data_IF_710208012665
#
_entry.id   IF_710208012665
#
_cell.length_a   1.000
_cell.length_b   1.000
_cell.length_c   1.000
_cell.angle_alpha   90.00
_cell.angle_beta   90.00
_cell.angle_gamma   90.00
#
_symmetry.space_group_name_H-M   'P 1'
#
loop_
_entity.id
_entity.type
_entity.pdbx_description
1 polymer ?
#
# COMPACT_ATOMS: atom_id res chain seq x y z
N UNK A 1 10.17 7.37 -30.80
CA UNK A 1 9.35 6.30 -31.03
C UNK A 1 10.25 6.03 -32.42
N UNK A 2 10.86 4.96 -32.36
CA UNK A 2 11.60 4.06 -33.29
C UNK A 2 10.95 2.95 -33.88
N UNK A 3 10.30 3.35 -34.89
CA UNK A 3 9.47 1.99 -35.48
C UNK A 3 10.18 1.03 -36.13
N UNK A 4 9.63 -0.59 -35.27
CA UNK A 4 10.56 -1.58 -35.49
C UNK A 4 10.07 -1.87 -37.12
N UNK A 5 11.21 -0.96 -37.83
CA UNK A 5 11.53 -1.68 -39.46
C UNK A 5 12.66 -2.87 -39.31
N UNK A 6 11.71 -4.25 -39.26
CA UNK A 6 12.00 -5.67 -40.04
C UNK A 6 10.85 -6.41 -39.16
N UNK A 7 11.08 -7.27 -40.19
CA UNK A 7 10.73 -8.99 -39.64
C UNK A 7 11.89 -9.35 -38.92
N UNK A 8 11.72 -8.67 -37.96
CA UNK A 8 12.75 -9.56 -37.01
C UNK A 8 12.04 -10.75 -36.30
N UNK A 9 12.53 -11.70 -36.80
CA UNK A 9 12.20 -13.51 -36.78
C UNK A 9 11.62 -13.21 -36.11
N UNK A 10 10.54 -13.76 -35.85
CA UNK A 10 9.47 -14.32 -35.09
C UNK A 10 9.55 -15.54 -35.13
N UNK A 11 9.92 -16.21 -35.94
CA UNK A 11 10.42 -17.39 -35.82
C UNK A 11 11.53 -17.65 -34.88
N UNK A 12 11.91 -17.17 -34.22
CA UNK A 12 12.85 -17.41 -33.02
C UNK A 12 11.96 -17.16 -31.64
N UNK A 13 10.82 -17.07 -31.55
CA UNK A 13 10.24 -16.67 -30.48
C UNK A 13 9.50 -18.44 -30.49
N UNK A 14 9.56 -18.80 -31.73
CA UNK A 14 8.37 -20.26 -31.38
C UNK A 14 9.91 -21.25 -31.17
N UNK A 15 11.08 -21.19 -31.28
CA UNK A 15 12.22 -21.65 -30.91
C UNK A 15 13.05 -21.65 -29.86
N UNK A 16 12.87 -20.36 -29.19
CA UNK A 16 13.75 -20.00 -27.75
C UNK A 16 13.15 -19.65 -26.54
N UNK A 17 11.76 -20.02 -26.71
CA UNK A 17 11.11 -20.22 -25.37
C UNK A 17 11.48 -20.87 -23.85
N UNK A 18 12.74 -20.30 -23.67
CA UNK A 18 13.67 -20.81 -22.39
C UNK A 18 12.22 -19.90 -21.21
N UNK A 19 11.70 -20.33 -20.52
CA UNK A 19 10.42 -19.63 -20.31
C UNK A 19 10.87 -19.66 -18.46
N UNK A 20 11.75 -17.85 -18.68
CA UNK A 20 12.72 -17.78 -17.69
C UNK A 20 11.67 -16.82 -16.96
N UNK A 21 10.41 -16.81 -16.47
CA UNK A 21 9.20 -16.68 -15.66
C UNK A 21 8.06 -16.04 -16.33
N UNK A 22 7.03 -16.93 -16.14
CA UNK A 22 5.67 -16.89 -16.16
C UNK A 22 5.41 -16.41 -15.18
N UNK A 23 5.04 -14.76 -15.02
CA UNK A 23 4.74 -14.31 -13.46
C UNK A 23 2.65 -13.82 -13.77
N UNK A 24 2.19 -14.68 -13.14
CA UNK A 24 0.94 -14.40 -12.93
C UNK A 24 0.46 -13.16 -11.46
N UNK A 25 0.39 -11.88 -11.95
CA UNK A 25 -0.25 -11.20 -10.58
C UNK A 25 -2.06 -11.38 -10.41
N UNK A 26 -2.54 -11.99 -9.51
CA UNK A 26 -4.25 -12.19 -9.89
C UNK A 26 -4.55 -11.20 -9.02
N UNK A 27 -3.91 -10.11 -8.56
CA UNK A 27 -4.41 -9.03 -8.31
C UNK A 27 -4.76 -7.82 -9.33
N UNK A 28 -3.76 -7.52 -10.50
CA UNK A 28 -3.82 -6.47 -11.34
C UNK A 28 -3.82 -7.53 -12.62
N UNK A 29 -4.62 -8.96 -12.73
CA UNK A 29 -4.63 -9.66 -13.89
C UNK A 29 -3.93 -9.68 -14.66
N UNK A 30 -2.75 -9.38 -14.85
CA UNK A 30 -1.57 -9.19 -15.51
C UNK A 30 -0.60 -10.35 -15.95
N UNK A 31 -0.39 -10.87 -16.58
CA UNK A 31 0.44 -12.26 -16.81
C UNK A 31 1.76 -11.62 -17.31
N UNK A 32 2.85 -11.77 -16.91
CA UNK A 32 3.85 -11.49 -17.79
C UNK A 32 4.88 -12.83 -17.92
N UNK A 33 5.37 -11.73 -19.18
CA UNK A 33 6.14 -13.07 -19.76
C UNK A 33 7.80 -12.18 -20.65
N UNK A 34 9.14 -13.23 -20.19
CA UNK A 34 10.43 -12.15 -21.07
C UNK A 34 10.43 -13.13 -22.29
N UNK A 35 10.32 -12.35 -23.45
CA UNK A 35 10.98 -13.38 -24.90
C UNK A 35 12.15 -12.78 -25.59
N UNK A 36 12.85 -13.79 -25.18
CA UNK A 36 14.11 -13.31 -25.95
C UNK A 36 13.81 -12.77 -27.71
N UNK A 37 14.59 -12.15 -28.41
CA UNK A 37 14.19 -11.61 -29.50
C UNK A 37 15.67 -11.44 -30.43
N UNK A 38 16.77 -11.60 -29.85
CA UNK A 38 17.79 -11.46 -30.32
C UNK A 38 19.16 -11.93 -29.23
N UNK A 39 20.38 -11.88 -29.42
CA UNK A 39 21.53 -12.21 -28.36
C UNK A 39 21.89 -11.63 -27.01
N UNK A 40 21.22 -10.28 -26.84
CA UNK A 40 21.32 -9.09 -25.87
C UNK A 40 19.60 -8.25 -25.75
N UNK A 41 18.87 -9.17 -26.58
CA UNK A 41 17.59 -8.04 -26.55
C UNK A 41 16.25 -9.37 -25.93
N UNK A 42 15.58 -8.53 -25.38
CA UNK A 42 14.45 -9.63 -24.59
C UNK A 42 13.25 -8.73 -24.82
N UNK A 43 11.94 -8.90 -25.15
CA UNK A 43 10.69 -8.48 -25.02
C UNK A 43 9.73 -8.65 -23.50
N UNK A 44 9.80 -7.36 -22.59
CA UNK A 44 8.77 -8.23 -21.56
C UNK A 44 7.69 -8.13 -22.23
N UNK A 45 6.66 -8.91 -22.14
CA UNK A 45 5.61 -9.31 -22.54
C UNK A 45 4.01 -9.11 -21.29
N UNK A 46 3.18 -7.84 -21.37
CA UNK A 46 2.53 -7.90 -20.52
C UNK A 46 0.91 -8.31 -20.84
N UNK A 47 0.36 -8.98 -20.45
CA UNK A 47 -1.10 -9.17 -20.91
C UNK A 47 -1.86 -9.13 -19.50
N UNK A 48 -2.43 -7.89 -19.65
CA UNK A 48 -3.34 -7.32 -18.67
C UNK A 48 -4.85 -7.44 -19.21
N UNK A 49 -5.70 -8.70 -18.73
CA UNK A 49 -7.14 -8.75 -19.14
C UNK A 49 -7.45 -8.87 -20.82
N UNK A 50 -6.65 -9.34 -21.69
CA UNK A 50 -6.77 -9.74 -22.94
C UNK A 50 -5.89 -8.56 -23.85
N UNK A 51 -5.52 -7.69 -23.14
CA UNK A 51 -4.90 -7.11 -23.47
C UNK A 51 -3.06 -7.07 -23.59
N UNK A 52 -2.61 -7.13 -25.12
CA UNK A 52 -0.76 -7.19 -25.37
C UNK A 52 -0.21 -6.15 -24.91
N UNK A 53 0.88 -5.85 -23.88
CA UNK A 53 1.93 -4.64 -24.09
C UNK A 53 3.05 -5.29 -24.20
N UNK A 54 3.85 -4.62 -24.73
CA UNK A 54 5.60 -5.30 -24.97
C UNK A 54 6.29 -4.41 -24.73
N UNK A 55 7.72 -4.52 -23.36
CA UNK A 55 8.33 -3.78 -22.97
C UNK A 55 9.38 -4.06 -23.88
N UNK A 56 10.41 -3.13 -24.84
CA UNK A 56 11.81 -3.80 -25.17
C UNK A 56 12.92 -3.25 -23.64
N UNK A 57 13.51 -5.04 -23.53
CA UNK A 57 14.74 -4.37 -22.52
C UNK A 57 13.75 -4.24 -21.29
N UNK A 58 12.83 -4.69 -21.16
CA UNK A 58 11.74 -3.85 -19.96
C UNK A 58 11.76 -2.34 -19.50
N UNK A 59 12.24 -1.50 -20.41
CA UNK A 59 12.24 -0.13 -20.01
C UNK A 59 10.87 0.73 -20.99
N UNK A 60 11.21 0.25 -22.59
CA UNK A 60 10.02 1.65 -23.18
C UNK A 60 9.04 0.54 -23.81
N UNK A 61 7.92 1.19 -23.66
CA UNK A 61 6.76 0.27 -24.14
C UNK A 61 7.06 0.09 -25.90
N UNK A 62 7.03 -0.95 -26.26
CA UNK A 62 6.70 -0.50 -27.76
C UNK A 62 5.25 -1.10 -28.78
N UNK A 63 4.50 -0.41 -29.68
CA UNK A 63 3.80 -0.66 -30.94
C UNK A 63 4.00 -2.03 -31.31
N UNK A 64 3.49 -3.30 -31.50
CA UNK A 64 3.63 -4.00 -32.07
C UNK A 64 2.13 -4.21 -32.89
N UNK A 65 2.29 -4.40 -34.64
CA UNK A 65 1.26 -4.66 -35.42
C UNK A 65 -0.01 -6.01 -34.12
N UNK A 66 -0.77 -5.36 -35.10
CA UNK A 66 -1.48 -6.44 -35.33
C UNK A 66 -1.70 -7.75 -34.90
N UNK A 67 -0.67 -8.24 -36.21
CA UNK A 67 -0.09 -9.71 -36.95
C UNK A 67 0.87 -10.21 -35.78
N UNK A 68 1.39 -9.36 -35.18
CA UNK A 68 2.78 -9.59 -33.90
C UNK A 68 2.08 -10.04 -32.93
N UNK A 69 0.76 -9.31 -32.66
CA UNK A 69 0.29 -8.86 -30.90
C UNK A 69 -0.83 -10.87 -31.36
N UNK A 70 -0.96 -11.13 -32.39
CA UNK A 70 -1.88 -12.69 -32.89
C UNK A 70 -0.35 -13.68 -32.24
N UNK A 71 0.40 -13.36 -32.86
CA UNK A 71 1.35 -14.58 -33.03
C UNK A 71 2.15 -14.41 -31.29
N UNK A 72 2.01 -13.44 -30.74
CA UNK A 72 2.80 -13.42 -29.30
C UNK A 72 1.75 -13.50 -28.24
N UNK A 73 0.15 -13.43 -28.40
CA UNK A 73 -0.78 -14.26 -27.47
C UNK A 73 -0.78 -15.70 -27.56
N UNK A 74 -0.66 -16.49 -28.60
CA UNK A 74 -0.57 -17.63 -28.49
C UNK A 74 0.85 -18.30 -27.83
N UNK A 75 2.29 -17.41 -27.62
CA UNK A 75 3.20 -17.79 -26.61
C UNK A 75 2.19 -17.22 -25.26
N UNK A 76 1.24 -17.35 -24.76
CA UNK A 76 0.77 -17.29 -23.47
C UNK A 76 -0.35 -18.79 -23.66
N UNK A 77 -0.38 -19.35 -22.65
CA UNK A 77 -0.76 -20.71 -22.54
C UNK A 77 -2.67 -20.52 -22.87
N UNK A 78 -2.95 -21.36 -23.53
CA UNK A 78 -4.44 -21.25 -23.75
C UNK A 78 -5.87 -20.73 -22.55
N UNK A 79 -5.28 -21.16 -21.25
CA UNK A 79 -5.86 -20.69 -20.07
C UNK A 79 -5.93 -19.69 -19.48
N UNK A 80 -4.45 -19.00 -20.06
CA UNK A 80 -4.38 -17.77 -19.59
C UNK A 80 -5.39 -16.75 -20.26
N UNK A 81 -5.58 -16.99 -21.38
CA UNK A 81 -6.72 -16.08 -22.57
C UNK A 81 -8.14 -16.41 -21.64
N UNK A 82 -8.38 -17.27 -20.71
CA UNK A 82 -9.66 -17.19 -20.02
C UNK A 82 -9.70 -16.32 -18.28
N UNK A 83 -10.64 -15.65 -18.33
CA UNK A 83 -11.01 -15.60 -17.02
C UNK A 83 -11.11 -15.78 -15.61
N UNK A 84 -11.06 -17.18 -15.81
CA UNK A 84 -11.41 -18.39 -14.62
C UNK A 84 -10.00 -18.93 -14.02
N UNK A 85 -9.11 -18.97 -15.05
CA UNK A 85 -7.07 -19.25 -14.79
C UNK A 85 -6.35 -18.16 -14.33
N UNK A 86 -6.94 -16.56 -14.48
CA UNK A 86 -6.62 -15.77 -14.24
C UNK A 86 -6.00 -15.02 -12.70
N UNK A 87 -6.67 -16.32 -11.76
CA UNK A 87 -6.26 -15.96 -10.17
C UNK A 87 -6.41 -17.59 -9.99
N UNK A 88 -4.65 -17.90 -9.28
CA UNK A 88 -4.82 -18.80 -8.34
C UNK A 88 -5.56 -18.96 -7.55
N UNK A 89 -6.38 -20.18 -7.10
CA UNK A 89 -7.78 -20.08 -6.21
C UNK A 89 -7.27 -20.29 -5.31
N UNK A 90 -7.43 -19.22 -4.06
CA UNK A 90 -7.43 -19.44 -2.46
C UNK A 90 -8.29 -20.91 -2.65
N UNK A 91 -7.93 -21.75 -1.80
CA UNK A 91 -8.94 -23.04 -1.43
C UNK A 91 -9.08 -22.63 -0.18
N UNK A 92 -10.76 -22.32 -0.12
CA UNK A 92 -11.73 -21.84 0.55
C UNK A 92 -11.45 -22.65 2.27
N UNK A 93 -10.94 -23.92 2.64
CA UNK A 93 -10.69 -24.65 3.65
C UNK A 93 -9.05 -24.15 3.96
N UNK A 94 -8.00 -24.10 3.38
CA UNK A 94 -7.10 -23.26 3.79
C UNK A 94 -6.82 -21.48 4.40
N UNK A 95 -8.05 -20.78 3.95
CA UNK A 95 -8.50 -19.64 4.18
C UNK A 95 -9.33 -20.21 5.86
N UNK A 96 -10.15 -20.71 5.62
CA UNK A 96 -10.96 -20.80 6.85
C UNK A 96 -10.11 -21.10 7.81
N UNK A 97 -9.18 -22.01 7.75
CA UNK A 97 -8.41 -22.94 8.64
C UNK A 97 -7.48 -21.69 9.17
N UNK A 98 -7.29 -20.51 8.32
CA UNK A 98 -6.82 -19.55 8.95
C UNK A 98 -7.43 -18.38 9.63
N UNK A 99 -8.35 -18.28 9.30
CA UNK A 99 -9.58 -17.51 9.98
C UNK A 99 -9.84 -18.03 11.14
N UNK A 100 -9.85 -19.26 11.57
CA UNK A 100 -10.06 -19.78 12.86
C UNK A 100 -8.92 -20.43 13.33
N UNK A 101 -8.26 -19.85 13.19
CA UNK A 101 -7.00 -20.47 14.14
C UNK A 101 -6.36 -18.24 14.18
N UNK A 102 -6.43 -17.72 13.53
CA UNK A 102 -5.36 -16.22 13.74
C UNK A 102 -6.36 -15.43 13.51
N UNK A 103 -7.64 -14.97 13.34
CA UNK A 103 -8.99 -13.67 13.19
C UNK A 103 -8.66 -13.10 14.33
N UNK A 104 -8.41 -11.39 14.14
CA UNK A 104 -8.54 -10.66 15.45
C UNK A 104 -9.91 -10.41 15.39
N UNK A 105 -11.11 -10.97 15.62
CA UNK A 105 -12.88 -10.38 15.55
C UNK A 105 -13.26 -11.42 14.61
N UNK A 106 -14.76 -11.03 14.97
CA UNK A 106 -15.48 -12.26 14.34
C UNK A 106 -15.98 -11.41 13.24
N UNK A 107 -16.34 -10.28 12.73
CA UNK A 107 -17.13 -9.40 11.56
C UNK A 107 -16.03 -9.17 10.66
N UNK A 108 -16.36 -9.92 9.27
CA UNK A 108 -16.26 -9.54 8.07
C UNK A 108 -16.40 -7.96 7.62
N UNK A 109 -15.66 -7.10 7.22
CA UNK A 109 -16.23 -6.26 6.28
C UNK A 109 -16.77 -6.33 4.94
N UNK A 110 -17.60 -6.15 4.84
CA UNK A 110 -18.31 -6.37 3.55
C UNK A 110 -17.88 -5.74 2.22
N UNK A 111 -17.74 -4.14 2.78
CA UNK A 111 -16.94 -3.36 1.92
C UNK A 111 -15.61 -3.07 1.58
N UNK A 112 -14.53 -4.03 2.16
CA UNK A 112 -12.83 -4.64 1.64
C UNK A 112 -12.78 -4.64 0.11
N UNK A 113 -12.27 -3.03 -0.40
CA UNK A 113 -12.15 -2.65 -1.82
C UNK A 113 -11.59 -3.69 -2.38
N UNK A 114 -11.89 -3.78 -3.24
CA UNK A 114 -11.31 -5.13 -4.31
C UNK A 114 -10.92 -4.46 -5.82
N UNK A 115 -9.80 -4.47 -6.03
CA UNK A 115 -8.76 -3.64 -7.16
C UNK A 115 -8.90 -2.50 -7.58
N UNK A 116 -7.74 -1.65 -7.79
CA UNK A 116 -7.84 0.02 -8.54
C UNK A 116 -8.66 0.66 -7.97
N UNK A 117 -9.38 0.45 -6.74
CA UNK A 117 -10.36 1.46 -5.64
C UNK A 117 -9.22 1.74 -4.47
N UNK A 118 -8.36 2.33 -4.74
CA UNK A 118 -7.10 3.33 -4.52
C UNK A 118 -7.71 4.73 -4.16
N UNK A 119 -8.89 5.18 -4.01
CA UNK A 119 -8.85 6.05 -3.38
C UNK A 119 -9.23 6.40 -1.91
N UNK A 120 -7.77 6.57 -1.29
CA UNK A 120 -7.33 6.24 0.41
C UNK A 120 -8.62 7.92 0.80
N UNK A 121 -8.71 8.77 -0.16
CA UNK A 121 -9.27 10.39 -0.19
C UNK A 121 -10.82 9.91 -0.05
N UNK A 122 -11.30 9.37 -0.71
CA UNK A 122 -12.21 8.93 -0.63
C UNK A 122 -13.01 8.18 0.47
N UNK A 123 -12.18 6.85 0.48
CA UNK A 123 -12.40 6.64 1.82
C UNK A 123 -12.25 6.66 3.37
N UNK A 124 -11.43 7.73 3.66
CA UNK A 124 -11.83 8.47 4.49
C UNK A 124 -12.68 9.21 4.48
N UNK A 125 -13.14 10.31 3.42
CA UNK A 125 -14.37 10.95 3.99
C UNK A 125 -15.69 10.01 3.67
N UNK A 126 -15.71 8.77 3.39
CA UNK A 126 -16.80 7.68 4.18
C UNK A 126 -17.06 7.54 5.15
N UNK A 127 -15.73 6.82 5.83
CA UNK A 127 -15.42 6.75 7.07
C UNK A 127 -15.86 7.92 7.70
N UNK A 128 -15.54 8.86 7.70
CA UNK A 128 -15.26 10.02 8.18
C UNK A 128 -16.61 10.70 8.24
N UNK A 129 -17.73 10.57 7.42
CA UNK A 129 -19.44 10.83 7.89
C UNK A 129 -19.83 9.93 8.24
N UNK A 130 -19.51 9.34 9.11
CA UNK A 130 -20.23 8.15 10.04
C UNK A 130 -19.63 8.29 11.72
N UNK A 131 -19.25 8.82 11.50
CA UNK A 131 -18.49 9.55 12.83
C UNK A 131 -19.46 10.10 13.86
N UNK A 132 -19.52 9.22 14.86
CA UNK A 132 -20.71 9.50 15.73
C UNK A 132 -21.01 11.47 16.33
N UNK A 133 -19.37 11.73 16.80
CA UNK A 133 -19.20 13.32 17.34
C UNK A 133 -19.07 14.20 16.30
N UNK A 134 -19.29 15.33 16.20
CA UNK A 134 -19.11 16.21 15.75
C UNK A 134 -17.44 17.04 15.16
N UNK A 135 -16.91 16.88 14.29
CA UNK A 135 -15.67 17.36 13.73
C UNK A 135 -15.15 18.26 15.15
N UNK A 136 -13.93 18.35 14.82
CA UNK A 136 -12.80 19.48 15.95
C UNK A 136 -12.25 20.54 14.84
N UNK A 137 -12.30 20.06 13.98
CA UNK A 137 -11.27 20.72 12.76
C UNK A 137 -9.82 20.50 12.87
N UNK A 138 -9.37 19.53 13.63
CA UNK A 138 -7.57 19.44 13.58
C UNK A 138 -7.38 17.87 12.64
N UNK A 139 -6.29 18.29 11.75
CA UNK A 139 -5.80 17.05 11.00
C UNK A 139 -4.34 17.15 11.11
N UNK A 140 -3.59 16.17 11.22
CA UNK A 140 -2.25 16.02 11.08
C UNK A 140 -1.93 14.60 10.19
N UNK A 141 -0.93 15.05 9.51
CA UNK A 141 -0.38 14.08 8.34
C UNK A 141 1.09 14.51 8.10
N UNK A 142 1.44 13.32 8.12
CA UNK A 142 3.34 13.24 8.03
C UNK A 142 3.47 12.20 6.71
N UNK A 143 4.40 12.71 5.59
CA UNK A 143 4.66 12.53 4.45
C UNK A 143 4.44 13.01 3.27
N UNK A 144 4.53 12.70 2.30
CA UNK A 144 4.04 13.34 1.01
C UNK A 144 2.68 13.71 0.88
N UNK A 145 2.18 14.73 0.40
CA UNK A 145 0.49 15.24 0.20
C UNK A 145 0.25 14.83 -1.28
N UNK A 146 1.08 13.96 -2.14
CA UNK A 146 1.09 14.10 -3.30
C UNK A 146 1.85 12.48 -3.91
N UNK A 147 1.72 12.19 -4.66
CA UNK A 147 2.27 10.92 -5.26
C UNK A 147 1.65 10.24 -6.12
N UNK A 148 1.44 10.22 -7.43
CA UNK A 148 1.83 8.74 -8.47
C UNK A 148 2.88 7.73 -7.72
N UNK A 149 3.06 7.04 -8.56
CA UNK A 149 4.11 5.60 -7.71
C UNK A 149 5.60 6.60 -8.02
N UNK A 150 6.07 6.20 -6.79
CA UNK A 150 7.28 6.83 -6.39
C UNK A 150 7.41 8.28 -6.15
N UNK A 151 6.22 9.24 -6.37
CA UNK A 151 6.38 10.61 -6.58
C UNK A 151 6.62 11.22 -7.88
N UNK A 152 6.44 10.19 -9.05
CA UNK A 152 6.58 10.74 -10.21
C UNK A 152 5.29 10.54 -11.19
N UNK A 153 4.83 11.35 -11.75
CA UNK A 153 3.75 11.47 -12.62
C UNK A 153 3.35 13.13 -12.54
N UNK A 154 1.91 13.20 -13.19
CA UNK A 154 1.10 14.47 -13.39
C UNK A 154 0.10 14.59 -11.97
N UNK A 155 0.43 15.29 -11.24
CA UNK A 155 -0.47 15.35 -10.02
C UNK A 155 -2.05 15.34 -9.98
N UNK A 156 -2.17 14.82 -9.81
CA UNK A 156 -3.93 14.62 -9.90
C UNK A 156 -4.23 14.92 -8.19
N UNK A 157 -5.26 15.95 -7.89
CA UNK A 157 -4.34 17.08 -6.82
C UNK A 157 -6.08 16.74 -6.14
N UNK A 158 -5.77 15.43 -5.61
CA UNK A 158 -6.95 14.36 -4.30
C UNK A 158 -6.27 14.35 -2.66
N UNK A 159 -5.75 14.90 -2.80
CA UNK A 159 -5.23 14.87 -0.74
C UNK A 159 -6.26 14.46 -0.11
N UNK A 160 -6.07 13.22 0.87
CA UNK A 160 -7.40 13.10 1.96
C UNK A 160 -6.78 13.29 2.95
N UNK A 161 -5.99 14.43 3.49
CA UNK A 161 -6.25 15.25 4.34
C UNK A 161 -6.94 16.73 3.59
N UNK A 162 -6.30 17.16 2.43
CA UNK A 162 -6.66 18.36 2.34
C UNK A 162 -8.22 18.29 1.70
N UNK A 163 -9.02 17.56 1.44
CA UNK A 163 -10.41 16.71 1.17
C UNK A 163 -10.77 17.12 2.55
N UNK A 164 -10.53 16.02 3.69
CA UNK A 164 -10.81 16.05 4.74
C UNK A 164 -11.05 17.59 5.43
N UNK A 165 -10.16 18.70 4.99
CA UNK A 165 -9.86 20.16 5.33
C UNK A 165 -11.24 20.48 5.02
N UNK A 166 -11.54 20.55 3.79
CA UNK A 166 -12.15 21.07 2.80
C UNK A 166 -13.81 20.51 3.46
N UNK A 167 -14.18 19.47 3.87
CA UNK A 167 -15.24 18.70 4.01
C UNK A 167 -15.95 19.31 5.52
N UNK A 168 -14.69 19.68 6.52
CA UNK A 168 -14.87 20.22 7.43
C UNK A 168 -15.40 21.86 7.65
N UNK A 169 -15.06 22.14 6.40
CA UNK A 169 -15.63 24.12 6.30
C UNK A 169 -16.70 23.88 5.80
N UNK A 170 -17.09 22.62 4.73
CA UNK A 170 -18.18 22.81 4.53
C UNK A 170 -18.89 22.28 5.43
N UNK A 171 -19.32 21.92 6.66
CA UNK A 171 -19.74 21.64 7.67
C UNK A 171 -19.91 23.02 8.58
N UNK A 172 -19.35 23.77 8.62
CA UNK A 172 -19.32 25.07 9.42
C UNK A 172 -18.10 25.11 10.30
N UNK A 173 -17.31 23.94 10.29
CA UNK A 173 -16.56 24.12 11.27
C UNK A 173 -15.46 25.24 11.29
N UNK A 174 -15.51 26.01 12.36
CA UNK A 174 -15.49 27.53 12.55
C UNK A 174 -13.68 27.76 12.43
N UNK A 175 -12.89 26.44 12.87
CA UNK A 175 -11.59 26.49 12.56
C UNK A 175 -11.00 25.01 12.36
N UNK A 176 -10.78 25.22 11.05
CA UNK A 176 -9.54 24.36 10.81
C UNK A 176 -8.50 23.97 10.59
N UNK A 177 -7.89 23.71 11.16
CA UNK A 177 -6.33 23.31 11.40
C UNK A 177 -5.53 22.44 10.48
N UNK A 178 -4.39 21.96 10.36
CA UNK A 178 -3.99 21.63 9.29
C UNK A 178 -2.46 21.29 10.25
N UNK A 179 -1.77 19.95 10.37
CA UNK A 179 -0.26 20.03 10.50
C UNK A 179 0.47 19.34 9.32
N UNK A 180 1.15 19.36 7.99
CA UNK A 180 1.78 18.85 7.89
C UNK A 180 3.39 18.96 8.31
N UNK A 181 3.95 17.46 8.18
CA UNK A 181 5.17 16.90 9.13
C UNK A 181 6.03 16.03 7.83
N UNK A 182 7.37 16.67 7.78
CA UNK A 182 8.07 15.90 6.53
C UNK A 182 7.44 16.24 5.27
N UNK A 183 6.85 17.38 4.87
CA UNK A 183 5.91 17.48 3.79
C UNK A 183 7.00 17.97 2.46
N UNK A 184 6.94 17.82 1.46
CA UNK A 184 8.46 18.73 0.75
C UNK A 184 7.59 20.02 0.23
N UNK A 185 8.28 21.15 -0.25
CA UNK A 185 7.75 22.32 -0.21
C UNK A 185 7.42 22.50 -1.16
N UNK A 186 7.48 21.79 -2.96
CA UNK A 186 7.24 21.62 -3.93
C UNK A 186 6.07 21.35 -3.77
N UNK A 187 5.35 20.33 -3.04
CA UNK A 187 3.83 19.89 -2.66
C UNK A 187 3.75 20.68 -2.24
N UNK A 188 3.75 21.95 -1.42
CA UNK A 188 2.99 22.56 -0.73
C UNK A 188 2.20 23.55 -1.96
N UNK A 189 3.13 23.89 -2.93
CA UNK A 189 2.75 25.11 -3.74
C UNK A 189 1.78 24.60 -4.90
N UNK A 190 1.86 23.10 -4.64
CA UNK A 190 0.85 22.37 -5.40
C UNK A 190 -0.84 22.79 -5.14
N UNK A 191 -0.78 23.48 -4.00
CA UNK A 191 -2.36 23.58 -3.40
C UNK A 191 -2.99 24.54 -4.42
N UNK A 192 -3.25 23.99 -5.17
CA UNK A 192 -4.16 24.65 -6.87
C UNK A 192 -5.69 25.21 -6.55
N UNK A 193 -6.18 24.12 -5.69
CA UNK A 193 -7.77 24.70 -5.56
C UNK A 193 -7.65 24.92 -4.39
N UNK A 194 -6.91 25.67 -3.23
CA UNK A 194 -7.38 25.80 -2.14
C UNK A 194 -6.63 26.74 -1.17
N UNK A 195 -6.75 28.27 -2.38
CA UNK A 195 -6.15 29.42 -1.33
C UNK A 195 -6.42 29.85 0.05
N UNK A 196 -7.88 29.47 0.23
CA UNK A 196 -8.28 29.47 1.52
C UNK A 196 -8.01 28.17 2.47
N UNK A 197 -7.47 27.16 2.21
CA UNK A 197 -6.98 26.46 3.33
C UNK A 197 -5.31 26.67 3.26
N UNK A 198 -4.69 27.44 2.69
CA UNK A 198 -3.11 27.76 2.95
C UNK A 198 -2.84 28.37 4.39
N UNK A 199 -4.02 28.99 4.75
CA UNK A 199 -3.66 29.52 6.02
C UNK A 199 -4.14 28.78 7.09
N UNK A 200 -5.00 27.83 7.13
CA UNK A 200 -4.68 26.80 8.25
C UNK A 200 -4.21 26.26 7.93
N UNK A 201 -3.22 25.35 7.19
CA UNK A 201 -2.30 24.29 7.21
C UNK A 201 -0.79 25.02 7.62
N UNK A 202 -0.32 24.43 8.24
CA UNK A 202 0.65 24.67 9.23
C UNK A 202 2.15 23.15 8.65
N UNK A 203 3.40 23.79 7.77
CA UNK A 203 3.97 22.68 7.75
C UNK A 203 5.42 23.10 8.64
N UNK A 204 5.16 21.67 9.20
CA UNK A 204 6.82 21.48 9.90
C UNK A 204 7.63 20.65 9.52
N UNK A 205 8.97 20.89 8.67
CA UNK A 205 9.96 20.51 8.58
C UNK A 205 10.82 20.24 9.21
N UNK A 206 11.18 19.18 10.00
CA UNK A 206 11.65 19.49 11.07
C UNK A 206 13.25 18.47 10.84
N UNK A 207 14.48 19.46 11.64
CA UNK A 207 15.67 18.59 11.06
C UNK A 207 15.82 17.40 10.67
N UNK A 208 16.74 16.91 9.66
CA UNK A 208 16.97 15.66 9.38
C UNK A 208 17.56 14.62 10.63
N UNK A 209 18.26 14.76 11.92
CA UNK A 209 18.27 14.41 12.53
C UNK A 209 17.05 13.89 13.48
N UNK A 210 15.50 14.52 13.10
CA UNK A 210 14.40 14.10 13.90
C UNK A 210 14.08 12.75 12.69
N UNK A 211 14.44 12.92 12.27
CA UNK A 211 13.86 11.69 10.49
C UNK A 211 14.54 10.15 11.05
N UNK A 212 15.52 10.14 12.12
CA UNK A 212 15.92 8.79 12.77
C UNK A 212 14.86 8.94 13.44
N UNK A 213 13.61 8.59 14.15
CA UNK A 213 12.88 8.32 15.29
C UNK A 213 13.54 8.40 16.72
N UNK A 214 13.84 10.05 16.36
CA UNK A 214 13.90 10.64 17.73
C UNK A 214 12.49 10.85 18.27
N UNK A 215 12.46 10.31 19.77
CA UNK A 215 11.64 10.26 21.02
C UNK A 215 10.51 11.82 20.73
N UNK A 216 11.31 13.15 20.48
CA UNK A 216 11.53 13.90 20.62
C UNK A 216 10.67 15.45 19.65
N UNK A 217 9.58 14.26 19.34
CA UNK A 217 8.87 15.23 18.32
C UNK A 217 7.86 16.12 18.75
N UNK A 218 7.96 17.58 18.87
CA UNK A 218 7.56 18.36 19.58
C UNK A 218 6.43 19.13 18.86
N UNK A 219 4.73 18.24 19.07
CA UNK A 219 3.83 18.66 17.94
C UNK A 219 3.47 20.41 18.68
N UNK A 220 2.66 21.23 18.25
CA UNK A 220 1.86 22.34 18.68
C UNK A 220 1.03 22.05 19.45
N UNK A 221 0.94 22.46 20.51
CA UNK A 221 0.10 22.37 21.69
C UNK A 221 -1.35 22.17 20.47
N UNK A 222 -1.79 22.66 20.24
CA UNK A 222 -3.07 22.48 19.22
C UNK A 222 -3.22 21.06 18.75
N UNK A 223 -1.96 20.18 18.41
CA UNK A 223 -2.21 18.88 18.00
C UNK A 223 -1.56 18.12 18.91
N UNK A 224 -1.59 18.43 20.18
CA UNK A 224 -1.73 17.58 21.68
C UNK A 224 -2.45 17.15 22.56
N UNK A 225 -3.26 16.22 21.74
CA UNK A 225 -4.40 15.88 22.57
C UNK A 225 -5.32 14.99 21.20
N UNK A 226 -6.73 15.45 21.28
CA UNK A 226 -7.82 15.32 19.97
C UNK A 226 -7.40 15.49 19.18
N UNK A 227 -7.77 14.60 18.01
CA UNK A 227 -7.19 14.97 16.18
C UNK A 227 -8.25 14.25 15.41
N UNK A 228 -8.85 14.72 14.44
CA UNK A 228 -9.98 14.01 13.78
C UNK A 228 -9.40 13.13 13.27
N UNK A 229 -8.10 13.71 12.24
CA UNK A 229 -7.25 12.77 11.73
C UNK A 229 -6.01 12.83 11.69
N UNK A 230 -5.06 11.70 11.88
CA UNK A 230 -3.92 10.98 12.00
C UNK A 230 -3.48 9.98 10.57
N UNK A 231 -3.04 10.95 9.68
CA UNK A 231 -2.32 10.51 8.50
C UNK A 231 -1.30 9.75 8.87
N UNK A 232 -0.37 8.92 8.32
CA UNK A 232 1.00 8.55 8.32
C UNK A 232 1.47 7.07 6.80
N UNK A 233 1.91 8.75 6.34
CA UNK A 233 2.37 7.84 5.00
C UNK A 233 3.75 7.08 4.78
N UNK A 234 4.37 6.61 3.84
CA UNK A 234 5.80 5.96 3.98
C UNK A 234 6.90 6.95 3.92
N UNK A 235 7.28 7.13 5.82
CA UNK A 235 8.43 7.80 5.84
C UNK A 235 9.56 6.84 5.28
N UNK A 236 10.56 7.70 5.07
CA UNK A 236 12.27 7.34 4.74
C UNK A 236 12.21 6.38 5.89
N UNK A 237 13.29 5.40 6.04
CA UNK A 237 13.69 4.72 6.72
C UNK A 237 12.48 3.93 7.45
N UNK A 238 11.53 3.61 7.16
CA UNK A 238 10.45 2.88 7.98
C UNK A 238 9.98 3.09 9.30
N UNK A 239 10.15 4.62 9.23
CA UNK A 239 9.64 4.77 11.06
C UNK A 239 7.92 5.12 11.16
N UNK A 240 7.19 4.95 10.31
CA UNK A 240 5.39 4.96 10.30
C UNK A 240 5.33 4.69 11.38
N UNK A 241 5.27 3.29 12.03
CA UNK A 241 5.04 2.55 13.03
C UNK A 241 5.36 3.09 14.52
N UNK A 242 7.00 3.23 14.28
CA UNK A 242 7.47 4.11 15.53
C UNK A 242 6.66 5.38 15.76
N UNK A 243 6.97 6.05 14.71
CA UNK A 243 6.48 7.65 15.14
C UNK A 243 4.55 7.40 15.43
N UNK A 244 4.31 6.09 15.23
CA UNK A 244 2.83 6.31 15.70
C UNK A 244 2.81 6.38 16.86
N UNK A 245 3.72 5.13 17.94
CA UNK A 245 3.70 5.00 18.97
C UNK A 245 4.42 5.91 19.68
N UNK A 246 5.01 6.73 19.10
CA UNK A 246 5.30 8.42 19.71
C UNK A 246 3.97 9.08 20.07
N UNK A 247 3.97 9.32 18.94
CA UNK A 247 2.22 10.39 19.00
C UNK A 247 1.60 10.17 20.47
N UNK A 248 1.24 8.91 20.09
CA UNK A 248 0.07 8.31 20.98
C UNK A 248 0.80 8.00 22.11
N UNK A 249 2.19 7.96 22.47
CA UNK A 249 2.45 8.24 24.17
C UNK A 249 2.77 9.61 24.28
N UNK A 250 2.85 10.33 23.33
CA UNK A 250 3.17 11.88 23.98
C UNK A 250 2.25 12.64 23.94
N UNK A 251 0.43 11.61 23.76
CA UNK A 251 -0.82 12.19 23.95
C UNK A 251 -1.56 12.33 22.87
N UNK A 252 -1.05 12.75 21.66
CA UNK A 252 -2.13 12.38 20.39
C UNK A 252 -3.27 11.57 20.47
N UNK A 253 -4.58 11.95 20.20
CA UNK A 253 -5.94 10.77 20.68
C UNK A 253 -6.64 11.43 19.24
N UNK A 254 -6.19 10.51 18.01
CA UNK A 254 -6.60 10.33 16.79
C UNK A 254 -8.33 9.72 16.98
N UNK A 255 -9.08 10.60 16.38
CA UNK A 255 -10.82 9.68 16.40
C UNK A 255 -10.60 8.83 14.66
N UNK A 256 -9.74 9.26 13.88
CA UNK A 256 -9.37 8.24 12.62
C UNK A 256 -8.02 8.12 12.46
N UNK A 257 -7.20 7.16 11.95
CA UNK A 257 -5.83 7.17 11.95
C UNK A 257 -5.87 6.38 10.51
N UNK A 258 -5.11 7.03 9.51
CA UNK A 258 -4.52 6.62 8.21
C UNK A 258 -3.38 6.07 7.95
N UNK A 259 -3.17 4.49 8.12
CA UNK A 259 -2.01 4.36 7.91
C UNK A 259 -1.66 3.64 7.13
N UNK A 260 -0.10 3.98 5.92
CA UNK A 260 0.56 2.74 5.10
C UNK A 260 0.56 1.71 5.84
N UNK A 261 0.34 0.55 5.44
CA UNK A 261 0.76 -0.28 6.12
C UNK A 261 1.69 -1.27 5.25
N UNK A 262 2.13 -2.65 5.60
CA UNK A 262 3.35 -3.24 4.52
C UNK A 262 1.83 -4.18 4.81
N UNK A 263 1.88 -4.47 3.34
CA UNK A 263 1.02 -6.09 2.73
C UNK A 263 2.12 -6.93 2.24
N UNK A 264 3.40 -6.61 2.15
CA UNK A 264 4.84 -7.71 2.05
C UNK A 264 4.40 -8.83 2.81
N UNK A 265 3.89 -8.58 4.42
CA UNK A 265 4.47 -9.62 5.70
C UNK A 265 2.36 -9.62 5.94
N UNK A 266 1.86 -10.61 5.42
CA UNK A 266 0.26 -10.95 5.30
C UNK A 266 0.20 -11.18 7.40
N UNK A 267 -1.09 -11.01 7.51
CA UNK A 267 -1.38 -11.70 8.76
C UNK A 267 -1.79 -12.72 9.08
N UNK A 268 -1.37 -13.63 9.95
CA UNK A 268 -1.66 -12.72 11.87
C UNK A 268 0.06 -12.21 12.08
N UNK A 269 0.83 -12.07 11.08
CA UNK A 269 2.44 -11.92 11.18
C UNK A 269 2.49 -10.33 11.71
N UNK A 270 3.06 -10.25 13.17
CA UNK A 270 3.55 -8.92 13.49
C UNK A 270 4.57 -8.49 12.96
N UNK A 271 5.05 -7.90 12.05
CA UNK A 271 6.20 -7.45 11.80
C UNK A 271 6.39 -5.86 11.98
N UNK A 272 7.82 -5.35 12.09
CA UNK A 272 8.14 -4.36 12.76
C UNK A 272 9.48 -4.00 12.00
N UNK A 273 9.67 -3.14 11.62
CA UNK A 273 11.39 -2.85 10.76
C UNK A 273 11.75 -2.14 11.76
N UNK A 274 13.71 -2.37 12.60
CA UNK A 274 13.94 -2.02 13.38
C UNK A 274 15.01 -0.15 13.22
N UNK A 275 14.93 0.50 12.87
CA UNK A 275 15.34 1.82 12.82
C UNK A 275 16.65 1.79 13.58
N UNK A 276 17.59 1.27 12.70
CA UNK A 276 18.64 1.40 13.29
C UNK A 276 19.90 2.65 12.41
N UNK A 277 20.41 3.53 13.11
CA UNK A 277 21.60 4.63 12.43
C UNK A 277 22.28 4.09 11.30
N UNK A 278 22.46 4.14 10.30
CA UNK A 278 22.99 3.71 9.50
C UNK A 278 22.69 2.59 8.44
N UNK A 279 21.45 1.85 8.81
CA UNK A 279 20.89 1.45 8.29
C UNK A 279 19.22 1.17 7.22
N UNK A 280 19.25 1.32 6.28
CA UNK A 280 18.05 1.60 5.58
C UNK A 280 16.83 0.19 5.27
N UNK A 281 15.76 0.52 6.53
CA UNK A 281 14.77 -0.54 5.93
C UNK A 281 14.82 -0.68 4.26
N UNK A 282 14.64 -2.12 3.80
CA UNK A 282 14.09 -2.54 2.42
C UNK A 282 13.27 -1.64 1.95
N UNK A 283 13.32 -0.72 0.67
CA UNK A 283 12.49 -0.60 0.09
C UNK A 283 11.01 -1.47 0.21
N UNK A 284 11.23 -2.56 -0.34
CA UNK A 284 9.62 -3.12 0.11
C UNK A 284 8.75 -3.30 1.00
N UNK A 285 10.33 -2.76 2.30
CA UNK A 285 9.30 -3.15 3.61
C UNK A 285 9.53 -1.83 4.84
N UNK A 286 8.95 -1.17 4.19
CA UNK A 286 9.46 0.74 4.65
C UNK A 286 8.16 0.70 5.88
N UNK A 287 7.17 -0.16 6.22
CA UNK A 287 6.26 0.15 7.42
C UNK A 287 6.20 -1.23 8.47
N UNK A 288 5.27 -1.18 9.14
CA UNK A 288 4.90 -2.05 10.15
C UNK A 288 3.79 -3.22 9.29
N UNK A 289 3.70 -3.90 9.13
CA UNK A 289 2.53 -5.13 8.67
C UNK A 289 1.35 -4.67 9.04
N UNK A 290 -0.37 -5.09 8.81
CA UNK A 290 -1.06 -4.98 9.30
C UNK A 290 -1.91 -5.14 10.66
N UNK A 291 -1.03 -6.76 11.00
CA UNK A 291 -1.65 -7.26 12.39
C UNK A 291 -0.40 -6.62 13.58
N UNK A 292 0.64 -6.44 12.92
CA UNK A 292 1.38 -5.00 13.48
C UNK A 292 0.85 -3.55 13.92
N UNK A 293 0.25 -2.89 12.95
CA UNK A 293 -0.57 -1.58 13.35
C UNK A 293 -1.39 -1.75 14.21
N UNK A 294 -2.19 -3.07 14.20
CA UNK A 294 -3.42 -3.61 14.72
C UNK A 294 -2.89 -3.74 16.52
N UNK A 295 -2.34 -4.34 16.72
CA UNK A 295 -0.93 -4.50 18.06
C UNK A 295 -1.10 -3.25 18.74
N UNK A 296 -0.59 -2.35 18.06
CA UNK A 296 -0.04 -1.18 18.65
C UNK A 296 -1.41 -0.27 18.81
N UNK A 297 -2.31 -0.23 17.64
CA UNK A 297 -3.37 0.90 18.10
C UNK A 297 -4.77 0.15 18.91
N UNK A 298 -4.45 -0.60 19.13
CA UNK A 298 -5.76 -1.79 20.35
C UNK A 298 -5.57 -1.29 21.40
N UNK A 299 -4.19 -0.73 22.01
CA UNK A 299 -3.50 -0.41 23.16
C UNK A 299 -4.48 1.61 23.31
N UNK A 300 -4.64 1.89 21.99
CA UNK A 300 -5.02 3.14 22.57
C UNK A 300 -6.88 2.99 21.81
N UNK A 301 -7.61 1.93 21.79
CA UNK A 301 -8.82 1.87 21.78
C UNK A 301 -9.10 2.21 19.96
N UNK A 302 -7.80 2.37 19.14
CA UNK A 302 -8.25 2.85 17.72
C UNK A 302 -8.76 0.98 16.70
N UNK A 303 -9.30 0.55 16.47
CA UNK A 303 -9.42 -0.35 15.68
C UNK A 303 -9.68 -0.34 14.45
N UNK A 304 -9.22 -1.40 14.21
CA UNK A 304 -9.26 -1.61 12.38
C UNK A 304 -11.03 -1.55 11.83
N UNK A 305 -11.19 -0.82 10.66
CA UNK A 305 -12.61 -0.63 9.97
C UNK A 305 -12.50 -0.72 8.92
N UNK A 306 -11.31 -0.69 8.02
CA UNK A 306 -11.21 -0.83 6.43
C UNK A 306 -9.93 -0.67 5.92
N UNK A 307 -9.35 -1.91 4.81
CA UNK A 307 -8.19 -1.79 3.94
C UNK A 307 -8.68 -0.71 2.98
N UNK A 308 -8.06 0.03 2.23
CA UNK A 308 -8.16 0.28 1.23
C UNK A 308 -6.68 0.88 0.09
N UNK A 309 -6.43 0.05 -0.81
CA UNK A 309 -5.06 -0.68 -1.20
C UNK A 309 -3.84 -0.70 -0.26
N UNK A 310 -3.10 0.39 -0.35
CA UNK A 310 -2.00 0.23 0.90
C UNK A 310 -2.29 0.68 2.04
N UNK A 311 -3.30 1.37 2.35
CA UNK A 311 -3.73 2.24 3.59
C UNK A 311 -4.94 1.24 4.67
N UNK A 312 -4.31 1.52 5.60
CA UNK A 312 -5.52 0.66 7.18
C UNK A 312 -6.18 1.95 7.67
N UNK A 313 -7.52 2.14 7.75
CA UNK A 313 -8.08 2.99 8.32
C UNK A 313 -8.43 2.09 9.91
N UNK A 314 -8.07 3.09 10.78
CA UNK A 314 -8.51 3.00 11.68
C UNK A 314 -9.78 3.62 12.67
N UNK A 315 -10.43 3.61 13.46
CA UNK A 315 -10.99 4.20 14.24
C UNK A 315 -11.11 4.57 15.59
N UNK A 316 -11.29 5.73 16.42
CA UNK A 316 -11.55 5.17 17.97
C UNK A 316 -13.09 4.55 18.13
N UNK A 317 -13.07 3.35 18.73
CA UNK A 317 -13.86 2.18 19.70
C UNK A 317 -15.39 3.49 19.77
N UNK A 318 -15.19 4.30 20.44
CA UNK A 318 -16.27 5.37 20.76
C UNK A 318 -17.17 6.05 19.66
N UNK A 319 -16.48 6.31 18.37
CA UNK A 319 -16.97 7.12 17.40
C UNK A 319 -17.44 5.90 16.62
N UNK A 320 -17.15 4.66 16.47
CA UNK A 320 -18.05 3.67 15.55
C UNK A 320 -19.08 3.13 15.61
N UNK A 321 -20.00 3.62 14.85
CA UNK A 321 -21.68 2.82 14.94
C UNK A 321 -21.74 1.77 15.26
N UNK A 322 -21.17 1.02 14.84
CA UNK A 322 -21.14 -0.46 14.38
C UNK A 322 -19.86 -1.25 15.45
N UNK A 323 -20.14 -2.52 15.25
CA UNK A 323 -19.34 -3.76 16.26
C UNK A 323 -17.69 -3.61 15.32
N UNK A 324 -17.23 -3.55 16.01
CA UNK A 324 -15.21 -3.47 16.17
C UNK A 324 -14.62 -4.96 17.34
N UNK A 325 -13.51 -5.58 16.71
CA UNK A 325 -13.19 -5.46 15.21
C UNK A 325 -13.41 -6.06 14.35
N UNK A 326 -12.96 -5.24 12.91
CA UNK A 326 -13.53 -6.31 11.70
C UNK A 326 -11.93 -7.70 11.65
N UNK A 327 -12.33 -8.19 10.68
CA UNK A 327 -11.09 -9.56 10.59
C UNK A 327 -10.23 -8.76 9.16
N UNK A 328 -8.76 -8.70 10.12
CA UNK A 328 -8.04 -8.10 9.18
C UNK A 328 -7.83 -9.73 7.91
N UNK A 329 -8.18 -10.68 7.94
CA UNK A 329 -7.77 -11.87 7.03
C UNK A 329 -8.58 -11.33 5.90
N UNK A 330 -9.84 -11.35 5.89
CA UNK A 330 -10.51 -11.51 4.98
C UNK A 330 -10.88 -10.26 3.71
N UNK A 331 -10.21 -9.16 4.39
CA UNK A 331 -9.62 -8.02 4.20
C UNK A 331 -8.29 -8.29 3.19
N UNK A 332 -7.38 -8.58 3.66
CA UNK A 332 -6.20 -9.16 3.20
C UNK A 332 -6.69 -10.03 2.33
N UNK A 333 -7.35 -10.54 2.17
CA UNK A 333 -7.59 -11.91 0.67
C UNK A 333 -8.29 -11.13 -0.22
N UNK A 334 -9.13 -10.20 0.04
CA UNK A 334 -9.80 -9.45 -1.16
C UNK A 334 -8.68 -7.88 -1.25
N UNK A 335 -7.81 -7.43 -1.10
CA UNK A 335 -7.12 -6.61 -1.07
C UNK A 335 -5.76 -6.81 -1.89
N UNK A 336 -6.33 -5.89 -3.62
CA UNK A 336 -4.85 -6.09 -4.32
C UNK A 336 -3.93 -4.71 -3.72
N UNK A 337 -2.94 -4.97 -2.57
CA UNK A 337 -2.11 -4.37 -2.05
C UNK A 337 -1.18 -4.08 -2.11
N UNK A 338 -0.80 -4.22 -3.94
CA UNK A 338 0.74 -4.03 -4.27
C UNK A 338 0.77 -3.09 -5.44
N UNK A 339 1.60 -1.93 -4.88
CA UNK A 339 1.86 -0.90 -5.53
C UNK A 339 3.30 -0.59 -5.59
N UNK A 340 4.41 -1.95 -5.64
CA UNK A 340 5.38 -1.18 -5.56
C UNK A 340 6.01 -2.48 -7.36
N UNK A 341 6.79 -2.23 -8.17
CA UNK A 341 7.16 -3.13 -9.42
C UNK A 341 7.55 -4.98 -9.03
N UNK A 342 8.01 -4.91 -7.80
CA UNK A 342 8.30 -6.06 -7.29
C UNK A 342 7.48 -7.05 -6.42
N UNK A 343 6.25 -6.71 -6.34
CA UNK A 343 4.97 -7.24 -5.18
C UNK A 343 3.89 -7.97 -6.34
N UNK A 344 3.55 -9.17 -5.50
CA UNK A 344 3.85 -9.78 -4.36
C UNK A 344 5.26 -10.50 -4.24
N UNK A 345 5.91 -10.48 -2.87
CA UNK A 345 6.70 -11.05 -2.74
C UNK A 345 6.48 -12.60 -2.71
N UNK A 346 7.40 -13.66 -3.68
CA UNK A 346 7.30 -15.30 -3.28
C UNK A 346 6.57 -15.74 -1.89
N UNK A 347 7.03 -15.84 -0.66
CA UNK A 347 6.49 -15.97 0.39
C UNK A 347 4.99 -15.58 0.84
N UNK A 348 4.89 -14.11 -0.22
CA UNK A 348 3.34 -13.67 0.53
C UNK A 348 2.60 -14.70 -0.46
N UNK A 349 2.74 -14.93 -1.38
CA UNK A 349 1.94 -15.77 -2.46
C UNK A 349 1.84 -17.48 -1.81
N UNK A 350 2.85 -17.75 -1.58
CA UNK A 350 2.30 -18.92 -0.37
C UNK A 350 1.97 -18.80 0.77
N UNK A 351 2.13 -17.97 1.53
CA UNK A 351 1.30 -17.66 2.72
C UNK A 351 -0.30 -17.67 2.21
N UNK A 352 -0.70 -17.48 1.16
CA UNK A 352 -2.19 -17.42 0.98
C UNK A 352 -2.60 -18.70 0.32
N UNK A 353 -1.63 -19.36 -0.01
CA UNK A 353 -1.89 -20.83 -0.70
C UNK A 353 -1.43 -22.12 0.19
N UNK A 354 -1.08 -22.34 1.27
CA UNK A 354 -0.12 -23.46 1.86
C UNK A 354 -0.44 -23.28 3.28
N UNK A 355 -0.68 -24.17 3.89
CA UNK A 355 -0.72 -23.69 5.70
C UNK A 355 0.58 -23.36 6.22
N UNK A 356 -0.15 -22.57 7.59
CA UNK A 356 0.67 -21.76 8.05
C UNK A 356 2.27 -22.23 8.62
N UNK A 357 1.82 -23.55 8.99
CA UNK A 357 3.56 -24.16 9.97
C UNK A 357 4.38 -24.84 8.63
N UNK A 358 4.03 -24.47 7.31
CA UNK A 358 5.05 -24.78 6.40
C UNK A 358 5.65 -23.07 5.64
N UNK A 359 4.74 -22.31 5.89
CA UNK A 359 5.16 -21.39 5.39
C UNK A 359 6.16 -20.39 6.18
N UNK A 360 5.40 -20.35 7.31
CA UNK A 360 6.62 -19.56 8.08
C UNK A 360 7.66 -19.82 8.66
N UNK A 361 8.67 -20.76 8.22
CA UNK A 361 9.99 -20.67 7.91
C UNK A 361 10.37 -20.32 6.93
N UNK A 362 9.97 -20.44 5.82
CA UNK A 362 10.51 -19.66 4.50
C UNK A 362 9.85 -18.04 4.51
N UNK A 363 8.95 -17.57 5.25
CA UNK A 363 8.56 -16.67 5.38
C UNK A 363 9.53 -15.15 6.18
N UNK A 364 10.11 -16.00 7.61
CA UNK A 364 11.50 -15.45 8.05
C UNK A 364 12.70 -15.93 7.35
N UNK A 365 12.94 -17.09 6.69
CA UNK A 365 13.91 -16.75 6.03
C UNK A 365 14.10 -15.91 4.89
N UNK A 366 13.14 -15.23 4.62
CA UNK A 366 13.10 -14.60 3.09
C UNK A 366 12.85 -12.85 3.60
N UNK A 367 12.61 -12.94 4.68
CA UNK A 367 12.70 -11.16 5.31
C UNK A 367 13.92 -11.69 5.68
N UNK A 368 14.42 -12.06 6.46
CA UNK A 368 16.27 -12.04 7.05
C UNK A 368 17.15 -11.93 5.75
N UNK A 369 16.68 -12.14 4.38
CA UNK A 369 17.44 -12.16 3.38
C UNK A 369 17.76 -10.79 3.15
N UNK A 370 16.14 -10.26 3.07
CA UNK A 370 15.73 -8.45 2.78
C UNK A 370 16.49 -8.26 3.28
N UNK A 371 16.35 -8.64 4.82
CA UNK A 371 17.14 -7.04 5.50
C UNK A 371 18.52 -7.80 6.20
N UNK A 372 19.38 -8.29 5.05
CA UNK A 372 20.43 -8.67 5.33
C UNK A 372 21.86 -7.53 5.43
N UNK A 373 21.12 -6.40 4.60
CA UNK A 373 21.74 -5.21 4.30
C UNK A 373 21.30 -4.10 4.99
N UNK A 374 19.54 -4.41 5.03
CA UNK A 374 18.60 -3.33 5.65
C UNK A 374 18.24 -2.86 7.02
N UNK A 375 18.95 -3.87 8.21
CA UNK A 375 18.86 -3.54 9.61
C UNK A 375 17.77 -4.69 10.12
N UNK A 376 17.94 -4.49 11.36
CA UNK A 376 17.16 -5.44 12.01
C UNK A 376 15.40 -5.15 11.56
N UNK A 377 15.03 -6.36 12.40
CA UNK A 377 13.65 -6.67 12.43
C UNK A 377 13.19 -7.17 13.49
N UNK A 378 11.77 -7.16 13.87
CA UNK A 378 10.55 -8.21 14.18
C UNK A 378 9.71 -8.81 14.03
N UNK A 379 9.42 -10.45 13.70
CA UNK A 379 8.38 -11.13 13.72
C UNK A 379 7.63 -11.58 14.64
N UNK A 380 6.56 -11.49 14.89
CA UNK A 380 5.77 -12.15 15.85
C UNK A 380 4.35 -13.01 15.03
N UNK A 381 3.79 -13.65 15.47
CA UNK A 381 2.23 -14.60 15.24
C UNK A 381 1.57 -13.50 16.61
#
# INVERSE_FOLDING_TARGET
MGQLTGRLALGAVSAAAEDYMARVDPSIHTWTRTVRVAEETFLLLEMHQGHLRAFWNGDAEVDLPEEQQEELLNVFPADALTVEARVPQIHGENWAAKLRRHAVGHRVDPNCAVNSENHLEKEILVVFRQLRSRPLGSVLTFGGLYGGVHGRGADVPDDPAVELMLELQRLGTSQVQGLCVFCDGDQVTSLTRASQLQSAMRILNPAEELRSASPELTLPPEFAGQVDLLRLDALQHAVSCQLLRNLLRAGVRPRLVALLVLSQVPPPFKYFPLSVPGHDAPPALMTCSLSGAIEVLLKYDLFLIRLTGPYALFVQRSEWPEELPINEFDCYRKASVWGLEDIPLPFVREWLREDVDEVLPRLWRNLSQLHFDGGPFTLAV
#
